data_IF_571493852279
#
_entry.id   IF_571493852279
#
_cell.length_a   1.000
_cell.length_b   1.000
_cell.length_c   1.000
_cell.angle_alpha   90.00
_cell.angle_beta   90.00
_cell.angle_gamma   90.00
#
_symmetry.space_group_name_H-M   'P 1'
#
loop_
_entity.id
_entity.type
_entity.pdbx_description
1 polymer ?
#
# COMPACT_ATOMS: atom_id res chain seq x y z
N UNK A 1 16.73 8.22 3.05
CA UNK A 1 15.55 7.28 2.78
C UNK A 1 15.51 5.51 3.44
N UNK A 2 17.09 5.17 3.24
CA UNK A 2 16.87 3.79 3.65
C UNK A 2 17.07 3.56 4.79
N UNK A 3 17.54 4.25 5.77
CA UNK A 3 18.02 4.99 6.89
C UNK A 3 16.34 4.96 8.00
N UNK A 4 15.78 5.87 7.43
CA UNK A 4 14.74 5.98 8.07
C UNK A 4 13.53 4.75 7.51
N UNK A 5 13.85 3.90 6.77
CA UNK A 5 12.78 3.07 6.49
C UNK A 5 11.71 3.54 5.34
N UNK A 6 12.10 4.74 5.11
CA UNK A 6 11.26 5.40 3.98
C UNK A 6 11.06 4.55 2.60
N UNK A 7 10.57 3.37 2.46
CA UNK A 7 11.45 2.57 1.17
C UNK A 7 10.05 2.04 0.61
N UNK A 8 8.97 2.28 0.60
CA UNK A 8 7.71 2.60 -0.48
C UNK A 8 7.78 2.93 -1.40
N UNK A 9 7.98 1.81 -2.31
CA UNK A 9 8.19 2.09 -3.71
C UNK A 9 9.37 2.60 -3.91
N UNK A 10 10.49 1.76 -3.49
CA UNK A 10 11.81 1.84 -3.65
C UNK A 10 12.00 0.46 -4.17
N UNK A 11 12.52 0.41 -5.34
CA UNK A 11 12.97 -0.80 -5.89
C UNK A 11 13.59 -1.84 -5.21
N UNK A 12 13.25 -3.04 -4.86
CA UNK A 12 13.81 -4.41 -4.45
C UNK A 12 13.86 -3.55 -3.03
N UNK A 13 13.73 -2.83 -2.22
CA UNK A 13 13.68 -2.50 -0.80
C UNK A 13 12.56 -2.40 -0.16
N UNK A 14 11.19 -2.10 -0.78
CA UNK A 14 9.75 -1.99 -0.40
C UNK A 14 8.84 -2.78 0.50
N UNK A 15 9.19 -4.20 0.13
CA UNK A 15 9.13 -5.32 1.25
C UNK A 15 9.45 -4.95 2.49
N UNK A 16 8.42 -5.14 3.67
CA UNK A 16 9.13 -5.12 5.09
C UNK A 16 9.78 -5.51 5.67
N UNK A 17 10.34 -7.23 5.19
CA UNK A 17 12.03 -7.55 5.02
C UNK A 17 12.60 -7.05 4.87
N UNK A 18 12.85 -6.31 3.18
CA UNK A 18 13.78 -5.85 2.77
C UNK A 18 14.10 -4.29 3.83
N UNK A 19 13.39 -3.65 3.85
CA UNK A 19 12.89 -2.30 4.72
C UNK A 19 13.81 -2.78 6.06
N UNK A 20 13.32 -3.73 6.84
CA UNK A 20 14.15 -4.06 8.52
C UNK A 20 15.66 -4.28 7.80
N UNK A 21 15.85 -4.60 6.86
CA UNK A 21 17.17 -5.13 6.61
C UNK A 21 18.02 -4.08 6.26
N UNK A 22 17.35 -2.86 5.38
CA UNK A 22 18.14 -1.99 4.59
C UNK A 22 18.66 -1.03 5.66
N UNK A 23 17.90 -0.77 6.56
CA UNK A 23 16.96 -0.04 8.01
C UNK A 23 18.90 -0.18 8.65
N UNK A 24 19.42 -1.39 9.14
CA UNK A 24 20.35 -2.00 9.68
C UNK A 24 21.71 -1.59 8.48
N UNK A 25 21.38 -2.31 7.12
CA UNK A 25 22.78 -2.21 6.39
C UNK A 25 23.18 -0.76 6.14
N UNK A 26 22.13 -0.21 5.89
CA UNK A 26 22.42 1.51 5.62
C UNK A 26 23.62 1.93 4.32
N UNK A 27 22.90 1.22 3.27
CA UNK A 27 23.71 1.36 1.68
C UNK A 27 24.41 2.48 1.77
N UNK A 28 25.80 3.46 1.41
CA UNK A 28 26.59 4.15 1.15
C UNK A 28 26.72 4.42 0.07
N UNK A 29 26.93 3.66 -0.92
CA UNK A 29 27.15 3.56 -2.63
C UNK A 29 26.30 3.20 -3.50
N UNK A 30 25.88 3.04 -4.65
CA UNK A 30 25.67 1.89 -5.87
C UNK A 30 26.12 0.86 -5.94
N UNK A 31 27.18 0.77 -5.60
CA UNK A 31 28.13 -0.79 -5.02
C UNK A 31 27.25 -1.72 -4.05
N UNK A 32 27.39 -0.74 -2.92
CA UNK A 32 26.61 -1.49 -1.80
C UNK A 32 25.16 -1.72 -1.58
N UNK A 33 24.28 -0.99 -2.53
CA UNK A 33 23.01 -0.93 -2.81
C UNK A 33 22.69 -2.23 -3.44
N UNK A 34 23.77 -2.11 -4.33
CA UNK A 34 23.80 -3.48 -5.68
C UNK A 34 24.34 -4.67 -4.81
N UNK A 35 25.39 -4.81 -4.10
CA UNK A 35 25.24 -6.14 -3.08
C UNK A 35 24.17 -6.34 -1.95
N UNK A 36 23.55 -5.33 -1.45
CA UNK A 36 22.66 -5.41 -0.67
C UNK A 36 20.98 -6.57 -1.40
N UNK A 37 20.79 -5.91 -2.53
CA UNK A 37 20.41 -6.21 -3.70
C UNK A 37 20.17 -7.88 -4.05
N UNK A 38 21.27 -8.34 -4.41
CA UNK A 38 22.28 -9.57 -4.29
C UNK A 38 21.72 -9.97 -3.11
N UNK A 39 22.47 -9.94 -1.87
CA UNK A 39 22.14 -10.66 -0.82
C UNK A 39 20.59 -10.86 -0.42
N UNK A 40 19.71 -10.32 -0.67
CA UNK A 40 18.03 -10.32 0.23
C UNK A 40 17.62 -11.87 -0.89
N UNK A 41 18.49 -12.71 -1.28
CA UNK A 41 18.08 -13.86 -2.15
C UNK A 41 17.69 -15.23 -1.04
N UNK A 42 17.17 -15.85 -1.30
CA UNK A 42 17.14 -16.88 -0.82
C UNK A 42 18.59 -18.20 -0.46
N UNK A 43 19.52 -17.97 -1.69
CA UNK A 43 20.44 -18.43 -2.07
C UNK A 43 21.72 -17.71 -1.03
N UNK A 44 21.13 -16.73 -0.40
CA UNK A 44 22.85 -16.11 0.83
C UNK A 44 22.14 -16.14 1.78
N UNK A 45 20.88 -16.52 1.97
CA UNK A 45 20.05 -16.67 3.57
C UNK A 45 21.09 -17.17 4.72
N UNK A 46 22.26 -17.99 4.67
CA UNK A 46 23.24 -18.06 5.98
C UNK A 46 23.98 -17.25 6.04
N UNK A 47 24.54 -16.63 5.34
CA UNK A 47 25.47 -15.43 5.43
C UNK A 47 24.86 -13.52 5.37
N UNK A 48 23.45 -13.99 5.58
CA UNK A 48 22.80 -12.98 4.80
C UNK A 48 22.96 -11.87 6.57
N UNK A 49 23.18 -12.55 7.18
CA UNK A 49 23.09 -11.70 8.82
C UNK A 49 24.24 -10.77 9.03
N UNK A 50 25.49 -11.60 8.98
CA UNK A 50 26.73 -11.14 8.70
C UNK A 50 26.76 -10.23 7.63
N UNK A 51 26.52 -10.25 6.54
CA UNK A 51 26.85 -9.19 5.13
C UNK A 51 25.89 -8.38 6.46
N UNK A 52 24.81 -8.02 6.71
CA UNK A 52 23.68 -6.75 6.76
C UNK A 52 24.45 -6.24 7.93
N UNK A 53 25.73 -6.82 8.83
CA UNK A 53 25.96 -6.02 10.33
C UNK A 53 27.78 -6.01 9.88
N UNK A 54 27.58 -6.05 8.56
CA UNK A 54 29.21 -5.25 8.25
C UNK A 54 30.24 -6.59 8.48
N UNK A 55 29.77 -7.35 9.31
CA UNK A 55 31.07 -8.14 9.89
C UNK A 55 31.80 -8.81 8.77
N UNK A 56 33.02 -8.31 9.14
CA UNK A 56 34.39 -8.94 8.66
C UNK A 56 33.89 -10.50 7.59
N UNK A 57 34.13 -10.74 6.58
CA UNK A 57 33.91 -11.91 6.20
C UNK A 57 35.15 -12.64 5.55
N UNK A 58 35.82 -13.61 5.36
CA UNK A 58 37.31 -14.12 4.78
C UNK A 58 36.56 -15.51 4.44
N UNK A 59 37.24 -15.96 3.11
CA UNK A 59 36.65 -17.31 2.46
C UNK A 59 37.60 -18.30 3.47
N UNK A 60 39.15 -17.95 4.52
CA UNK A 60 40.05 -18.32 4.84
C UNK A 60 40.92 -19.31 4.00
N UNK A 61 40.79 -18.82 2.68
CA UNK A 61 41.40 -18.68 1.34
C UNK A 61 42.24 -17.42 1.23
N UNK A 62 43.57 -17.06 1.31
CA UNK A 62 43.75 -15.54 0.71
C UNK A 62 43.69 -15.45 -0.02
N UNK A 63 44.34 -16.30 -1.01
CA UNK A 63 44.13 -16.43 -2.45
C UNK A 63 42.65 -16.33 -3.61
N UNK A 64 41.81 -16.71 -2.85
CA UNK A 64 39.85 -16.59 -3.00
C UNK A 64 39.38 -15.24 -2.27
N UNK A 65 39.87 -14.87 -1.50
CA UNK A 65 39.71 -13.82 -0.89
C UNK A 65 40.02 -12.64 -1.68
N UNK A 66 41.29 -12.61 -1.99
CA UNK A 66 42.01 -11.46 -3.53
C UNK A 66 41.21 -11.64 -4.82
N UNK A 67 40.71 -12.89 -4.80
CA UNK A 67 39.94 -12.70 -6.32
C UNK A 67 38.44 -12.34 -6.07
N UNK A 68 37.79 -12.17 -4.90
CA UNK A 68 36.53 -12.38 -4.30
C UNK A 68 36.01 -10.39 -3.87
N UNK A 69 37.45 -9.78 -4.13
CA UNK A 69 37.37 -8.55 -3.01
C UNK A 69 36.34 -7.72 -3.31
N UNK A 70 36.15 -7.51 -4.91
CA UNK A 70 34.73 -6.59 -5.36
C UNK A 70 33.55 -6.98 -5.03
N UNK A 71 32.88 -8.45 -4.80
CA UNK A 71 31.97 -9.02 -4.08
C UNK A 71 32.30 -8.82 -2.28
N UNK A 72 32.97 -8.00 -1.83
CA UNK A 72 33.17 -8.32 0.08
C UNK A 72 33.41 -9.70 0.51
N UNK A 73 34.58 -10.51 -0.67
CA UNK A 73 34.79 -11.93 -0.21
C UNK A 73 33.62 -12.96 -0.37
N UNK A 74 32.32 -12.27 -0.85
CA UNK A 74 31.10 -13.11 -0.46
C UNK A 74 30.72 -13.81 -1.86
N UNK A 75 30.35 -15.30 -2.41
CA UNK A 75 29.84 -15.20 -3.84
C UNK A 75 28.79 -15.20 -4.45
N UNK A 76 28.46 -13.98 -4.17
CA UNK A 76 27.14 -13.22 -4.30
C UNK A 76 26.64 -13.28 -5.70
N UNK A 77 27.44 -12.93 -6.49
CA UNK A 77 27.20 -12.58 -8.14
C UNK A 77 27.16 -14.00 -9.12
N UNK A 78 26.72 -14.25 -9.67
CA UNK A 78 26.78 -15.67 -10.96
C UNK A 78 28.31 -15.26 -11.31
N UNK A 79 28.62 -13.73 -11.94
CA UNK A 79 30.04 -13.71 -11.87
C UNK A 79 31.01 -14.08 -11.08
N UNK A 80 30.56 -13.86 -9.84
CA UNK A 80 31.81 -14.54 -8.95
C UNK A 80 31.83 -15.68 -8.75
N UNK A 81 30.89 -16.50 -9.06
CA UNK A 81 30.77 -17.91 -9.21
C UNK A 81 31.93 -18.37 -10.47
N UNK A 82 31.95 -17.38 -11.58
CA UNK A 82 31.72 -18.05 -12.90
C UNK A 82 33.57 -17.79 -12.85
N UNK A 83 34.18 -16.21 -11.75
CA UNK A 83 35.62 -16.32 -11.83
C UNK A 83 35.71 -16.89 -11.05
N UNK A 84 35.79 -17.77 -9.84
CA UNK A 84 36.28 -18.57 -8.89
C UNK A 84 36.31 -20.41 -9.79
N UNK A 85 35.29 -20.43 -10.26
CA UNK A 85 34.94 -21.38 -11.23
C UNK A 85 36.52 -21.36 -12.55
N UNK A 86 37.00 -20.57 -13.05
CA UNK A 86 37.98 -19.79 -14.01
C UNK A 86 39.42 -20.37 -13.05
N UNK A 87 38.98 -19.59 -11.83
CA UNK A 87 40.60 -19.78 -10.92
C UNK A 87 41.01 -21.15 -10.68
N UNK A 88 39.84 -22.14 -10.98
CA UNK A 88 39.87 -23.91 -10.60
C UNK A 88 40.17 -24.10 -11.89
N UNK A 89 40.74 -23.08 -13.16
CA UNK A 89 41.27 -23.77 -14.19
C UNK A 89 40.27 -24.29 -15.03
N UNK A 90 38.37 -23.93 -14.93
CA UNK A 90 37.69 -24.18 -16.00
C UNK A 90 37.54 -23.14 -16.73
N UNK A 91 37.72 -23.47 -17.90
CA UNK A 91 37.21 -22.90 -19.52
C UNK A 91 36.12 -22.05 -19.15
N UNK A 92 36.52 -20.33 -19.59
CA UNK A 92 35.21 -19.83 -18.84
C UNK A 92 33.78 -19.61 -19.98
N UNK A 93 34.56 -20.00 -21.18
CA UNK A 93 32.76 -20.57 -22.10
C UNK A 93 32.30 -21.63 -21.38
N UNK A 94 32.39 -22.62 -20.45
CA UNK A 94 31.48 -24.02 -19.70
C UNK A 94 31.57 -23.10 -18.32
N UNK A 95 31.57 -22.20 -17.56
CA UNK A 95 31.38 -21.95 -16.66
C UNK A 95 29.94 -21.53 -16.02
N UNK A 96 29.38 -20.63 -16.91
CA UNK A 96 27.78 -20.75 -17.32
C UNK A 96 27.01 -21.74 -17.58
N UNK A 97 27.28 -22.58 -18.49
CA UNK A 97 26.25 -23.52 -18.40
C UNK A 97 26.32 -24.59 -17.56
N UNK A 98 27.56 -24.55 -16.62
CA UNK A 98 27.66 -25.16 -15.14
C UNK A 98 26.82 -25.01 -14.35
N UNK A 99 27.13 -23.60 -14.02
CA UNK A 99 25.62 -23.05 -13.12
C UNK A 99 24.76 -22.67 -13.19
N UNK A 100 24.52 -22.51 -14.79
CA UNK A 100 22.88 -23.16 -14.96
C UNK A 100 21.99 -24.53 -15.11
N UNK A 101 23.40 -25.69 -15.14
CA UNK A 101 22.86 -27.50 -14.79
C UNK A 101 22.51 -27.18 -13.01
N UNK A 102 23.88 -26.99 -12.40
CA UNK A 102 23.74 -26.58 -10.92
C UNK A 102 22.45 -26.43 -10.77
N UNK A 103 21.84 -25.04 -10.92
CA UNK A 103 20.72 -24.41 -10.46
C UNK A 103 19.61 -25.07 -11.05
N UNK A 104 19.51 -25.83 -12.23
CA UNK A 104 18.22 -26.28 -12.40
C UNK A 104 18.11 -27.95 -12.12
N UNK A 105 19.16 -28.22 -11.17
CA UNK A 105 19.49 -29.75 -10.55
C UNK A 105 19.36 -30.75 -12.10
N UNK A 106 20.16 -30.23 -12.89
CA UNK A 106 20.28 -30.89 -13.88
C UNK A 106 21.24 -31.77 -14.55
N UNK A 107 22.33 -31.82 -13.90
CA UNK A 107 23.62 -33.06 -13.71
C UNK A 107 22.61 -34.61 -13.61
N UNK A 108 23.64 -35.04 -13.94
CA UNK A 108 23.95 -36.36 -13.49
C UNK A 108 24.33 -36.84 -12.54
N UNK A 109 23.88 -37.51 -11.05
CA UNK A 109 24.66 -37.59 -10.15
C UNK A 109 26.13 -38.02 -10.00
N UNK A 110 26.50 -39.12 -10.93
CA UNK A 110 28.19 -39.18 -11.06
C UNK A 110 28.56 -37.93 -11.97
N UNK A 111 27.64 -37.22 -13.10
CA UNK A 111 28.50 -36.08 -13.61
C UNK A 111 29.03 -34.94 -13.00
N UNK A 112 28.16 -35.05 -11.44
CA UNK A 112 28.41 -33.78 -10.44
C UNK A 112 28.95 -34.08 -9.58
N UNK A 113 29.34 -36.08 -9.37
CA UNK A 113 30.81 -36.52 -8.27
C UNK A 113 32.11 -35.60 -9.07
N UNK A 114 32.20 -36.24 -10.47
CA UNK A 114 33.13 -36.21 -11.11
C UNK A 114 33.83 -34.70 -11.26
N UNK A 115 32.69 -34.18 -11.78
CA UNK A 115 32.86 -32.46 -11.57
C UNK A 115 33.40 -31.95 -10.40
N UNK A 116 32.92 -32.10 -9.43
CA UNK A 116 33.39 -32.11 -7.95
C UNK A 116 34.92 -32.13 -7.44
N UNK A 117 34.95 -33.36 -7.81
CA UNK A 117 36.01 -34.30 -7.59
C UNK A 117 37.32 -34.25 -8.50
N UNK A 118 37.13 -33.34 -9.67
CA UNK A 118 38.30 -33.07 -10.62
C UNK A 118 38.62 -31.08 -10.20
N UNK A 119 37.52 -30.35 -9.79
CA UNK A 119 37.64 -29.16 -8.87
C UNK A 119 38.33 -28.83 -7.45
N UNK A 120 38.15 -30.21 -7.08
CA UNK A 120 39.12 -30.41 -5.91
C UNK A 120 40.31 -31.04 -5.73
N UNK A 121 40.36 -31.51 -6.92
CA UNK A 121 42.54 -31.41 -7.19
C UNK A 121 42.79 -30.43 -7.74
N UNK A 122 42.30 -29.50 -8.20
CA UNK A 122 42.94 -28.39 -8.72
C UNK A 122 42.94 -27.21 -7.50
N UNK A 123 42.02 -27.08 -6.85
CA UNK A 123 41.97 -26.30 -5.42
C UNK A 123 43.14 -26.62 -4.81
N UNK A 124 43.47 -28.09 -4.48
CA UNK A 124 44.82 -28.79 -4.12
C UNK A 124 45.96 -28.30 -4.59
N UNK A 125 46.14 -28.26 -5.82
CA UNK A 125 47.20 -27.50 -6.40
C UNK A 125 47.52 -26.46 -6.14
N UNK A 126 46.36 -25.78 -6.25
CA UNK A 126 45.80 -23.77 -6.26
C UNK A 126 46.46 -23.62 -4.80
N UNK A 127 45.83 -24.07 -3.79
CA UNK A 127 45.54 -23.55 -2.45
C UNK A 127 47.00 -24.55 -1.59
N UNK A 128 47.41 -25.73 -1.76
CA UNK A 128 48.37 -26.57 -1.33
C UNK A 128 47.49 -27.35 -0.04
N UNK A 129 46.18 -27.50 -0.09
CA UNK A 129 45.60 -28.39 0.85
C UNK A 129 44.20 -28.15 0.64
N UNK A 130 43.17 -29.46 1.15
CA UNK A 130 41.59 -29.55 0.78
C UNK A 130 41.14 -28.78 1.72
N UNK A 131 41.63 -28.09 2.70
CA UNK A 131 40.66 -27.62 3.55
C UNK A 131 39.78 -26.52 2.98
N UNK A 132 38.91 -26.18 3.34
CA UNK A 132 37.54 -24.53 3.10
C UNK A 132 37.38 -25.27 1.80
N UNK A 133 37.39 -26.45 0.97
CA UNK A 133 37.14 -26.55 -0.52
C UNK A 133 35.67 -26.80 -0.41
N UNK A 134 34.87 -28.02 0.87
CA UNK A 134 34.05 -28.38 0.90
C UNK A 134 32.78 -27.69 1.41
N UNK A 135 33.32 -26.79 2.04
CA UNK A 135 32.87 -25.51 2.27
C UNK A 135 31.97 -24.17 1.61
N UNK A 136 33.64 -24.12 0.82
CA UNK A 136 32.92 -23.33 -0.58
C UNK A 136 31.85 -23.78 -1.63
N UNK A 137 32.86 -25.22 -1.75
CA UNK A 137 31.80 -26.29 -2.68
C UNK A 137 30.28 -26.02 -2.45
N UNK A 138 29.75 -25.75 -0.91
CA UNK A 138 28.61 -25.31 -0.47
C UNK A 138 27.31 -24.41 -1.00
N UNK A 139 28.51 -23.59 -0.54
CA UNK A 139 27.92 -21.95 -0.60
C UNK A 139 27.88 -21.93 -2.30
N UNK A 140 28.77 -22.58 -3.40
CA UNK A 140 27.96 -22.36 -4.21
C UNK A 140 26.87 -23.52 -5.07
N UNK A 141 27.19 -24.06 -4.19
CA UNK A 141 25.89 -24.87 -4.37
C UNK A 141 24.52 -24.01 -4.35
N UNK A 142 24.43 -23.48 -3.20
CA UNK A 142 23.21 -22.98 -2.73
C UNK A 142 23.38 -21.56 -3.46
N UNK A 143 24.31 -20.66 -3.76
CA UNK A 143 24.48 -19.85 -4.99
C UNK A 143 23.75 -20.02 -6.25
N UNK A 144 23.86 -21.01 -6.84
CA UNK A 144 23.94 -21.38 -8.07
C UNK A 144 22.56 -21.54 -8.60
N UNK A 145 21.36 -21.67 -7.25
CA UNK A 145 20.29 -21.78 -7.43
C UNK A 145 19.55 -20.49 -7.55
N UNK A 146 20.62 -19.65 -7.14
CA UNK A 146 19.49 -18.28 -6.74
C UNK A 146 20.23 -17.01 -6.46
N UNK A 147 22.02 -17.34 -7.09
CA UNK A 147 22.72 -16.61 -7.49
C UNK A 147 22.13 -15.28 -8.27
N UNK A 148 22.68 -13.88 -8.19
CA UNK A 148 22.15 -12.96 -8.99
C UNK A 148 22.91 -12.31 -9.90
N UNK A 149 22.82 -11.95 -11.30
CA UNK A 149 23.64 -11.61 -11.84
C UNK A 149 23.88 -9.87 -11.92
N UNK A 150 25.18 -10.16 -11.40
CA UNK A 150 26.01 -8.53 -11.27
C UNK A 150 25.27 -7.24 -11.96
N UNK A 151 25.22 -7.11 -13.43
CA UNK A 151 24.75 -6.19 -14.14
C UNK A 151 23.26 -6.11 -13.66
N UNK A 152 22.23 -6.89 -13.39
CA UNK A 152 20.71 -6.96 -13.08
C UNK A 152 20.78 -6.26 -11.91
N UNK A 153 21.55 -7.05 -10.73
CA UNK A 153 21.61 -6.32 -9.32
C UNK A 153 22.19 -4.67 -8.88
N UNK A 154 23.85 -4.83 -10.29
CA UNK A 154 23.40 -2.57 -10.62
C UNK A 154 22.28 -2.27 -11.12
N UNK A 155 21.77 -2.58 -11.89
CA UNK A 155 20.56 -1.73 -12.64
C UNK A 155 19.49 -1.70 -11.56
N UNK A 156 18.66 -2.56 -10.51
CA UNK A 156 18.07 -2.49 -10.00
C UNK A 156 18.26 -1.86 -8.46
N UNK A 157 19.83 -1.44 -8.45
CA UNK A 157 20.00 -0.25 -7.69
C UNK A 157 19.92 1.04 -7.94
N UNK A 158 20.43 1.32 -9.27
CA UNK A 158 20.40 2.34 -9.84
C UNK A 158 18.48 2.66 -9.99
N UNK A 159 17.71 2.21 -10.21
CA UNK A 159 16.55 2.24 -10.16
C UNK A 159 15.85 2.71 -8.36
N UNK A 160 16.01 1.93 -7.86
CA UNK A 160 16.03 2.07 -6.41
C UNK A 160 16.94 3.18 -6.18
N UNK A 161 17.86 4.04 -6.40
CA UNK A 161 18.73 5.06 -6.09
C UNK A 161 17.71 6.59 -6.80
N UNK A 162 17.53 6.05 -7.95
CA UNK A 162 17.07 7.34 -8.49
C UNK A 162 15.39 7.23 -7.58
N UNK A 163 14.50 6.38 -7.52
CA UNK A 163 13.18 6.59 -6.91
C UNK A 163 13.41 7.35 -5.23
N UNK A 164 14.83 6.77 -4.97
CA UNK A 164 15.28 7.68 -3.56
C UNK A 164 15.56 8.73 -3.82
N UNK A 165 16.18 9.34 -4.90
CA UNK A 165 16.33 10.86 -5.01
C UNK A 165 15.58 11.80 -5.16
N UNK A 166 14.27 10.90 -6.38
CA UNK A 166 13.20 11.68 -6.53
C UNK A 166 11.99 11.86 -5.31
N UNK A 167 12.25 10.76 -4.67
CA UNK A 167 11.54 11.09 -3.41
C UNK A 167 12.10 11.88 -2.53
N UNK A 168 13.20 11.84 -2.00
CA UNK A 168 13.62 12.79 -1.24
C UNK A 168 13.70 14.59 -1.72
N UNK A 169 14.36 15.05 -2.60
CA UNK A 169 14.00 16.01 -3.85
C UNK A 169 13.07 16.32 -4.00
N UNK A 170 12.04 15.71 -4.46
CA UNK A 170 10.42 16.11 -5.18
C UNK A 170 9.25 15.31 -5.15
N UNK A 171 9.43 15.14 -3.58
CA UNK A 171 8.45 14.18 -2.78
C UNK A 171 6.82 14.27 -3.23
N UNK A 172 6.47 15.80 -3.10
CA UNK A 172 5.23 15.89 -3.95
C UNK A 172 4.96 15.11 -5.43
N UNK A 173 5.46 16.02 -6.25
CA UNK A 173 5.66 15.17 -6.89
C UNK A 173 5.68 13.73 -7.68
N UNK A 174 7.00 13.27 -6.73
CA UNK A 174 7.18 11.84 -6.90
C UNK A 174 5.69 11.02 -6.47
N UNK A 175 4.97 11.50 -5.50
CA UNK A 175 4.50 10.15 -4.23
C UNK A 175 2.71 10.73 -5.34
N UNK A 176 2.99 12.17 -6.34
CA UNK A 176 1.42 12.28 -6.93
C UNK A 176 1.69 11.29 -7.86
N UNK A 177 2.42 11.33 -8.65
CA UNK A 177 3.14 10.18 -9.77
C UNK A 177 2.87 8.36 -9.29
N UNK A 178 3.37 8.44 -8.21
CA UNK A 178 3.53 6.52 -7.90
C UNK A 178 1.67 6.37 -7.40
N UNK A 179 1.20 7.48 -6.91
CA UNK A 179 -0.33 7.58 -6.29
C UNK A 179 -1.00 7.28 -7.53
N UNK A 180 -0.74 7.81 -8.94
CA UNK A 180 -1.81 7.72 -9.87
C UNK A 180 -1.18 6.17 -10.51
N UNK A 181 -0.13 6.03 -10.33
CA UNK A 181 0.07 4.65 -11.41
C UNK A 181 -0.24 2.96 -10.29
N UNK A 182 -0.50 3.39 -8.50
CA UNK A 182 -1.03 2.45 -7.99
C UNK A 182 -2.36 2.88 -7.91
N UNK A 183 -3.01 3.73 -8.63
CA UNK A 183 -5.00 3.50 -8.17
C UNK A 183 -5.10 2.87 -8.20
N UNK A 184 -5.94 2.15 -6.92
CA UNK A 184 -6.64 1.16 -7.15
C UNK A 184 -6.10 -0.16 -6.25
N UNK A 185 -5.13 0.00 -5.97
CA UNK A 185 -3.67 -0.61 -5.12
C UNK A 185 -3.84 -0.56 -3.75
N UNK A 186 -4.85 -0.83 -2.58
CA UNK A 186 -4.95 -0.56 -1.48
C UNK A 186 -3.87 -0.30 -0.63
N UNK A 187 -3.16 -1.64 -0.44
CA UNK A 187 -1.81 -1.87 -0.17
C UNK A 187 -0.81 -0.93 -0.65
N UNK A 188 -0.56 -0.48 -1.57
CA UNK A 188 0.56 0.17 -1.68
C UNK A 188 0.40 1.30 -1.30
N UNK A 189 -0.63 2.08 -1.78
CA UNK A 189 -1.53 3.58 -1.49
C UNK A 189 -1.37 3.51 -0.19
N UNK A 190 -2.11 2.87 0.84
CA UNK A 190 -1.53 2.87 2.06
C UNK A 190 -0.25 2.64 2.76
N UNK A 191 0.86 1.85 2.31
CA UNK A 191 2.16 2.38 2.68
C UNK A 191 2.42 3.86 2.27
N UNK A 192 2.51 4.50 1.09
CA UNK A 192 2.50 5.63 0.47
C UNK A 192 1.46 6.57 1.59
N UNK A 193 0.46 6.57 2.17
CA UNK A 193 -0.25 7.71 2.62
C UNK A 193 0.35 7.73 4.05
N UNK A 194 1.22 7.06 4.78
CA UNK A 194 1.67 6.47 5.85
C UNK A 194 3.53 7.44 6.02
N UNK A 195 3.92 7.73 5.02
CA UNK A 195 5.58 8.28 4.15
C UNK A 195 4.94 9.74 4.69
N UNK A 196 3.85 10.20 3.47
CA UNK A 196 3.29 11.24 3.05
C UNK A 196 4.13 12.61 4.25
N UNK A 197 3.50 11.98 5.52
CA UNK A 197 3.32 12.65 6.89
C UNK A 197 4.83 13.01 7.13
N UNK A 198 5.81 12.39 7.15
CA UNK A 198 7.49 12.40 6.80
C UNK A 198 7.54 13.72 6.42
N UNK A 199 7.15 13.60 5.16
CA UNK A 199 7.61 15.02 4.29
C UNK A 199 6.76 16.34 4.70
N UNK A 200 5.74 16.15 5.68
CA UNK A 200 4.83 17.60 5.75
C UNK A 200 3.73 17.64 4.59
N UNK A 201 3.38 16.28 3.54
CA UNK A 201 2.11 16.53 2.73
C UNK A 201 0.90 16.14 3.21
N UNK A 202 0.21 16.83 2.93
CA UNK A 202 -1.40 16.33 3.68
C UNK A 202 -1.90 15.86 2.10
N UNK A 203 -2.96 14.68 2.20
CA UNK A 203 -3.58 14.26 1.33
C UNK A 203 -5.48 14.56 1.62
N UNK A 204 -5.68 15.16 1.34
CA UNK A 204 -7.11 15.75 1.21
C UNK A 204 -8.19 14.84 0.35
N UNK A 205 -9.07 14.58 0.93
CA UNK A 205 -10.22 13.39 0.21
C UNK A 205 -10.64 14.15 -0.91
N UNK A 206 -11.19 13.31 -1.82
CA UNK A 206 -12.42 13.77 -2.69
C UNK A 206 -13.36 14.85 -2.54
N UNK A 207 -13.55 15.90 -3.10
CA UNK A 207 -14.22 17.31 -2.95
C UNK A 207 -13.98 17.72 -4.05
N UNK A 208 -15.73 18.04 -4.25
CA UNK A 208 -16.09 18.71 -5.65
C UNK A 208 -15.71 19.88 -5.61
N UNK A 209 -15.42 20.21 -6.83
CA UNK A 209 -14.72 21.82 -7.00
C UNK A 209 -13.01 21.87 -6.91
N UNK A 210 -12.55 20.83 -6.30
CA UNK A 210 -11.18 20.68 -5.72
C UNK A 210 -10.40 18.95 -6.38
N UNK A 211 -11.30 18.07 -6.76
CA UNK A 211 -10.44 16.86 -7.22
C UNK A 211 -11.18 16.81 -8.75
N UNK A 212 -9.99 16.37 -9.20
CA UNK A 212 -10.04 15.75 -10.46
C UNK A 212 -10.12 14.42 -10.75
N UNK A 213 -9.76 13.90 -12.13
CA UNK A 213 -10.28 12.79 -12.49
C UNK A 213 -9.05 11.96 -12.00
N UNK A 214 -7.36 12.55 -11.91
CA UNK A 214 -6.63 12.16 -11.54
C UNK A 214 -5.97 12.24 -9.75
N UNK A 215 -5.09 11.84 -9.30
CA UNK A 215 -4.47 12.55 -8.08
C UNK A 215 -3.40 14.07 -8.64
N UNK A 216 -3.84 14.96 -8.08
CA UNK A 216 -2.75 16.14 -8.61
C UNK A 216 -2.53 16.71 -6.90
N UNK A 217 -1.36 17.95 -7.83
CA UNK A 217 -0.70 18.50 -6.02
C UNK A 217 -0.78 19.91 -6.69
N UNK A 218 -1.37 20.74 -4.75
CA UNK A 218 -0.37 21.89 -4.82
C UNK A 218 0.80 21.96 -4.32
N UNK A 219 2.01 22.61 -4.82
CA UNK A 219 3.19 23.02 -3.97
C UNK A 219 3.11 23.84 -3.25
N UNK A 220 2.18 24.89 -3.54
CA UNK A 220 2.15 25.68 -2.11
C UNK A 220 1.89 25.56 -0.86
N UNK A 221 0.30 24.66 -1.02
CA UNK A 221 -0.27 24.22 0.41
C UNK A 221 -0.06 22.90 1.00
N UNK A 222 1.48 22.56 -0.15
CA UNK A 222 1.95 20.75 0.11
C UNK A 222 1.19 20.26 0.05
N UNK A 223 -0.47 19.98 -0.46
CA UNK A 223 -1.17 19.23 -0.55
C UNK A 223 -1.73 18.53 -1.62
N UNK A 224 -2.17 16.76 -1.60
CA UNK A 224 -2.19 16.02 -2.43
C UNK A 224 -3.61 16.03 -2.63
N UNK A 225 -3.84 16.20 -4.01
CA UNK A 225 -5.63 16.15 -3.61
C UNK A 225 -6.24 14.46 -4.47
N UNK A 226 -6.95 13.75 -4.05
CA UNK A 226 -7.25 12.85 -4.17
C UNK A 226 -8.23 12.44 -5.49
N UNK A 227 -7.93 11.94 -6.47
CA UNK A 227 -8.61 11.46 -7.90
C UNK A 227 -10.06 10.81 -7.74
N UNK A 228 -11.12 11.22 -8.12
CA UNK A 228 -12.30 10.53 -7.93
C UNK A 228 -12.22 9.35 -9.01
N UNK A 229 -11.33 9.23 -10.11
CA UNK A 229 -10.89 8.14 -10.79
C UNK A 229 -9.84 7.11 -9.72
N UNK A 230 -9.52 6.90 -8.59
CA UNK A 230 -9.02 6.58 -7.35
C UNK A 230 -10.15 5.56 -6.83
N UNK A 231 -11.39 6.16 -6.89
CA UNK A 231 -12.69 5.48 -6.07
C UNK A 231 -13.41 4.66 -6.93
N UNK A 232 -13.49 3.15 -6.32
CA UNK A 232 -14.16 1.90 -6.98
C UNK A 232 -15.46 2.46 -7.89
N UNK A 233 -15.74 2.11 -9.06
CA UNK A 233 -16.68 2.25 -10.04
C UNK A 233 -16.70 3.84 -10.66
N UNK A 234 -15.80 4.39 -9.98
CA UNK A 234 -15.87 5.34 -10.57
C UNK A 234 -14.43 5.68 -11.74
N UNK A 235 -14.61 6.69 -12.52
CA UNK A 235 -13.13 6.67 -13.66
C UNK A 235 -12.66 8.34 -13.49
N UNK A 236 -11.42 8.44 -14.32
CA UNK A 236 -11.35 9.86 -14.39
C UNK A 236 -12.09 10.67 -15.09
N UNK A 237 -12.44 10.18 -16.15
CA UNK A 237 -13.23 10.96 -16.98
C UNK A 237 -14.41 11.98 -16.43
N UNK A 238 -15.25 10.88 -15.26
CA UNK A 238 -16.29 11.58 -14.57
C UNK A 238 -15.82 12.63 -13.68
N UNK A 239 -14.62 12.55 -12.76
CA UNK A 239 -13.96 13.15 -12.23
C UNK A 239 -13.64 14.45 -12.95
N UNK A 240 -12.62 14.48 -14.33
CA UNK A 240 -12.56 15.44 -14.78
C UNK A 240 -13.89 16.30 -15.24
N UNK A 241 -15.24 15.79 -15.77
CA UNK A 241 -16.57 16.75 -16.13
C UNK A 241 -16.92 17.27 -14.68
N UNK A 242 -16.86 16.75 -13.45
CA UNK A 242 -17.29 16.99 -12.05
C UNK A 242 -16.37 18.27 -12.03
N UNK A 243 -15.54 18.19 -12.17
CA UNK A 243 -14.17 19.41 -12.09
C UNK A 243 -14.30 20.54 -12.84
N UNK A 244 -14.75 20.39 -13.73
CA UNK A 244 -15.57 21.62 -15.14
C UNK A 244 -16.48 22.35 -14.72
N UNK A 245 -17.52 21.58 -14.65
CA UNK A 245 -18.99 21.92 -14.09
C UNK A 245 -18.58 22.98 -12.93
N UNK A 246 -17.67 22.85 -12.00
CA UNK A 246 -17.23 23.48 -11.09
C UNK A 246 -16.64 24.74 -11.22
N UNK A 247 -16.07 24.88 -12.41
CA UNK A 247 -15.43 25.99 -12.76
C UNK A 247 -15.75 27.14 -13.50
N UNK A 248 -17.37 26.14 -14.55
CA UNK A 248 -18.02 26.71 -15.40
C UNK A 248 -19.08 27.74 -14.92
N UNK A 249 -19.81 27.08 -13.24
CA UNK A 249 -20.78 28.01 -12.76
C UNK A 249 -20.72 27.31 -11.03
N UNK A 250 -21.24 28.58 -10.26
CA UNK A 250 -21.61 28.66 -8.75
C UNK A 250 -22.82 28.05 -8.98
N UNK A 251 -22.93 26.89 -7.95
CA UNK A 251 -23.94 26.35 -7.50
C UNK A 251 -24.87 26.57 -5.92
N UNK A 252 -25.88 27.18 -6.17
CA UNK A 252 -25.88 27.62 -4.78
C UNK A 252 -26.91 26.09 -4.15
N UNK A 253 -27.37 25.18 -4.46
CA UNK A 253 -28.34 24.10 -4.10
C UNK A 253 -27.74 22.80 -4.81
N UNK A 254 -27.86 21.88 -4.34
CA UNK A 254 -27.37 20.73 -4.30
C UNK A 254 -28.66 20.44 -5.78
N UNK A 255 -29.49 20.68 -5.55
CA UNK A 255 -30.91 20.62 -6.86
C UNK A 255 -30.54 21.31 -7.84
N UNK A 256 -29.92 22.42 -7.72
CA UNK A 256 -29.40 22.94 -9.15
C UNK A 256 -27.95 22.38 -9.67
N UNK A 257 -27.48 21.55 -8.71
CA UNK A 257 -25.79 20.63 -9.87
C UNK A 257 -26.75 19.52 -10.52
N UNK A 258 -27.53 19.22 -9.60
CA UNK A 258 -28.45 17.82 -10.14
C UNK A 258 -28.97 17.62 -11.89
N UNK A 259 -29.45 19.01 -11.77
CA UNK A 259 -30.03 19.16 -12.90
C UNK A 259 -28.93 19.19 -14.24
N UNK A 260 -27.48 19.48 -14.12
CA UNK A 260 -26.51 19.46 -14.58
C UNK A 260 -25.90 17.75 -15.00
N UNK A 261 -26.12 16.95 -14.33
CA UNK A 261 -25.56 15.26 -13.62
C UNK A 261 -26.03 14.96 -14.96
N UNK A 262 -26.99 15.43 -15.82
CA UNK A 262 -27.43 14.26 -17.22
C UNK A 262 -26.71 14.66 -18.51
N UNK A 263 -25.51 15.59 -18.48
CA UNK A 263 -24.46 15.89 -19.20
C UNK A 263 -22.66 15.21 -19.16
N UNK A 264 -23.00 14.82 -17.71
CA UNK A 264 -22.04 14.05 -17.43
C UNK A 264 -21.82 12.53 -17.79
N UNK A 265 -22.85 11.87 -17.66
CA UNK A 265 -23.19 10.59 -18.67
C UNK A 265 -23.08 9.69 -16.61
N UNK A 266 -23.29 10.52 -15.56
CA UNK A 266 -23.21 9.42 -14.48
C UNK A 266 -24.31 8.74 -14.05
N UNK A 267 -24.08 7.66 -13.57
CA UNK A 267 -25.33 6.50 -12.94
C UNK A 267 -25.60 6.59 -11.85
N UNK A 268 -27.11 6.28 -11.65
CA UNK A 268 -27.19 6.10 -10.24
C UNK A 268 -25.99 5.99 -8.90
N UNK A 269 -25.58 4.69 -9.25
CA UNK A 269 -24.74 4.49 -8.37
C UNK A 269 -23.75 4.67 -8.37
N UNK A 270 -23.05 6.01 -8.83
CA UNK A 270 -21.76 6.62 -9.33
C UNK A 270 -22.00 7.78 -8.29
N UNK A 271 -23.39 8.04 -8.39
CA UNK A 271 -23.96 9.58 -7.59
C UNK A 271 -23.98 8.72 -6.35
N UNK A 272 -24.68 7.88 -5.91
CA UNK A 272 -24.58 7.27 -4.60
C UNK A 272 -23.07 7.30 -3.86
N UNK A 273 -22.43 6.50 -4.50
CA UNK A 273 -20.60 6.87 -4.14
C UNK A 273 -20.40 7.95 -3.71
N UNK A 274 -20.37 8.71 -4.41
CA UNK A 274 -19.75 10.05 -4.70
C UNK A 274 -20.39 10.72 -2.95
N UNK A 275 -22.05 10.72 -2.92
CA UNK A 275 -22.13 11.35 -1.91
C UNK A 275 -22.15 10.63 -0.39
N UNK A 276 -22.14 8.98 -0.15
CA UNK A 276 -21.54 8.37 0.65
C UNK A 276 -19.75 8.91 1.30
N UNK A 277 -19.03 9.17 0.54
CA UNK A 277 -17.82 9.56 0.29
C UNK A 277 -17.76 11.23 1.10
N UNK A 278 -18.90 12.11 0.51
CA UNK A 278 -18.91 13.03 1.28
C UNK A 278 -18.32 14.19 0.25
N UNK A 279 -18.34 13.76 -0.90
CA UNK A 279 -17.80 14.82 -2.22
C UNK A 279 -18.64 15.89 -2.57
N UNK A 280 -19.96 15.88 -2.00
CA UNK A 280 -21.00 17.11 -2.07
C UNK A 280 -21.01 17.47 -0.50
N UNK A 281 -20.36 17.85 0.00
CA UNK A 281 -20.29 17.86 1.44
C UNK A 281 -20.64 19.47 1.87
N UNK A 282 -20.15 20.35 0.84
CA UNK A 282 -20.44 21.65 0.85
C UNK A 282 -21.92 21.83 0.55
N UNK A 283 -22.77 21.16 -0.01
CA UNK A 283 -24.04 21.00 -0.21
C UNK A 283 -25.29 20.78 1.08
N UNK A 284 -24.66 19.89 1.55
CA UNK A 284 -25.35 18.95 3.07
C UNK A 284 -24.41 17.89 3.26
N UNK A 285 -25.06 17.10 4.22
CA UNK A 285 -24.94 15.91 4.96
C UNK A 285 -25.14 14.50 3.86
N UNK A 286 -24.35 13.54 3.88
CA UNK A 286 -24.63 12.41 2.98
C UNK A 286 -26.18 12.15 3.01
N UNK A 287 -26.48 11.94 4.39
CA UNK A 287 -28.04 11.26 4.18
C UNK A 287 -28.92 11.81 3.84
N UNK A 288 -28.57 13.32 4.38
CA UNK A 288 -29.64 14.58 3.80
C UNK A 288 -29.76 14.45 1.79
N UNK A 289 -28.22 14.35 1.79
CA UNK A 289 -28.27 14.84 0.02
C UNK A 289 -28.51 13.31 -0.69
N UNK A 290 -28.85 12.08 -0.05
CA UNK A 290 -29.05 10.76 -0.43
C UNK A 290 -30.89 11.14 -0.91
N UNK A 291 -31.43 11.77 -0.16
CA UNK A 291 -32.95 12.27 0.39
C UNK A 291 -33.75 12.78 -0.56
N UNK A 292 -32.12 13.83 -0.78
CA UNK A 292 -32.55 14.76 -2.17
C UNK A 292 -32.32 14.51 -3.39
N UNK A 293 -31.38 13.26 -3.79
CA UNK A 293 -31.68 12.43 -4.66
C UNK A 293 -32.90 12.22 -5.10
N UNK A 294 -33.65 11.02 -4.03
CA UNK A 294 -34.66 10.48 -4.25
C UNK A 294 -35.79 11.72 -4.44
N UNK A 295 -35.83 12.70 -3.94
CA UNK A 295 -37.13 13.42 -4.41
C UNK A 295 -36.50 14.16 -5.33
N UNK A 296 -35.16 14.74 -6.15
CA UNK A 296 -35.44 14.76 -7.74
C UNK A 296 -35.70 13.67 -8.19
N UNK A 297 -35.30 12.69 -8.50
CA UNK A 297 -35.63 11.41 -9.63
C UNK A 297 -36.82 11.14 -9.13
N UNK A 298 -37.49 11.00 -8.08
CA UNK A 298 -39.06 10.95 -7.89
C UNK A 298 -39.52 11.61 -9.09
N UNK A 299 -39.83 13.46 -9.07
CA UNK A 299 -40.17 14.09 -9.56
C UNK A 299 -39.64 15.39 -10.82
N UNK A 300 -38.28 14.83 -10.92
CA UNK A 300 -37.66 15.16 -12.34
C UNK A 300 -37.83 13.96 -13.42
N UNK A 301 -38.59 12.82 -13.20
CA UNK A 301 -38.36 11.51 -14.34
C UNK A 301 -40.00 11.97 -14.90
N UNK A 302 -40.90 12.66 -14.24
CA UNK A 302 -42.12 12.24 -14.42
C UNK A 302 -42.76 13.76 -14.88
N UNK A 303 -44.23 13.83 -16.09
CA UNK A 303 -44.61 15.47 -16.31
C UNK A 303 -46.15 15.49 -15.88
N UNK A 304 -46.36 14.49 -15.07
CA UNK A 304 -47.74 13.81 -14.79
C UNK A 304 -48.13 13.58 -13.16
N UNK A 305 -48.43 13.53 -12.09
CA UNK A 305 -48.52 13.17 -10.82
C UNK A 305 -50.19 12.74 -10.55
N UNK A 306 -50.37 11.54 -10.21
CA UNK A 306 -51.65 11.25 -9.77
C UNK A 306 -51.78 11.60 -8.29
N UNK A 307 -52.78 11.99 -8.08
CA UNK A 307 -53.44 12.35 -6.53
C UNK A 307 -53.68 11.41 -5.38
N UNK A 308 -53.71 10.29 -6.03
CA UNK A 308 -53.80 9.13 -5.49
C UNK A 308 -52.89 8.37 -4.69
N UNK A 309 -51.72 9.06 -5.52
CA UNK A 309 -50.07 8.27 -5.56
C UNK A 309 -49.03 9.44 -4.93
N UNK A 310 -49.46 10.71 -4.70
CA UNK A 310 -49.00 11.20 -4.45
C UNK A 310 -49.25 12.17 -3.54
N UNK A 311 -48.67 12.48 -1.77
CA UNK A 311 -49.19 13.10 -1.03
C UNK A 311 -49.02 14.22 -0.95
N UNK A 312 -48.41 14.75 -1.53
CA UNK A 312 -47.85 16.54 -1.43
C UNK A 312 -48.99 17.28 -2.75
N UNK A 313 -50.03 16.79 -2.20
CA UNK A 313 -51.07 17.93 -3.40
C UNK A 313 -50.95 19.65 -2.90
N UNK A 314 -50.41 19.98 -1.72
CA UNK A 314 -50.66 21.27 -1.09
C UNK A 314 -49.15 22.45 -2.07
N UNK A 315 -48.00 21.30 -2.11
CA UNK A 315 -47.13 21.49 -2.95
C UNK A 315 -47.21 21.43 -4.39
N UNK A 316 -47.66 20.38 -4.95
CA UNK A 316 -48.35 20.24 -6.08
C UNK A 316 -49.04 20.97 -6.91
N UNK A 317 -49.64 21.72 -6.47
CA UNK A 317 -50.94 22.59 -6.73
C UNK A 317 -50.07 24.06 -6.86
N UNK A 318 -49.24 24.56 -5.81
CA UNK A 318 -48.68 25.34 -6.15
C UNK A 318 -47.38 25.78 -6.95
N UNK A 319 -46.80 24.88 -7.91
CA UNK A 319 -45.75 24.36 -8.75
C UNK A 319 -45.86 23.87 -9.93
N UNK A 320 -47.37 23.26 -10.21
CA UNK A 320 -48.02 22.45 -11.04
C UNK A 320 -48.35 23.57 -12.12
N UNK A 321 -48.33 23.31 -13.38
CA UNK A 321 -48.86 24.35 -14.48
C UNK A 321 -50.51 24.11 -14.66
N UNK A 322 -51.04 22.88 -14.23
CA UNK A 322 -52.36 22.61 -14.85
C UNK A 322 -52.58 21.47 -13.44
N UNK A 323 -54.16 21.80 -13.01
CA UNK A 323 -54.87 20.58 -11.83
C UNK A 323 -56.00 20.27 -12.79
N UNK A 324 -56.09 18.98 -12.93
CA UNK A 324 -57.35 18.29 -13.05
C UNK A 324 -58.13 17.08 -12.04
N UNK A 325 -59.17 16.60 -12.15
CA UNK A 325 -59.75 16.05 -10.88
C UNK A 325 -58.96 14.88 -10.54
N UNK A 326 -57.84 14.42 -11.19
CA UNK A 326 -57.56 13.39 -10.80
C UNK A 326 -56.05 13.11 -10.97
N UNK A 327 -54.76 14.43 -11.78
CA UNK A 327 -54.21 14.91 -11.58
C UNK A 327 -52.91 15.70 -11.76
N UNK A 328 -52.13 16.18 -11.17
CA UNK A 328 -51.49 17.18 -11.03
C UNK A 328 -50.34 17.39 -12.70
N UNK A 329 -50.30 18.47 -13.39
CA UNK A 329 -49.35 18.52 -15.07
C UNK A 329 -48.42 19.75 -14.89
N UNK A 330 -47.44 19.47 -15.60
CA UNK A 330 -46.28 20.79 -15.89
C UNK A 330 -45.71 20.48 -14.59
N UNK A 331 -45.30 19.99 -14.04
CA UNK A 331 -44.73 20.33 -12.21
C UNK A 331 -43.47 21.75 -12.86
N UNK A 332 -43.19 22.35 -11.93
CA UNK A 332 -41.97 23.29 -12.18
C UNK A 332 -40.88 22.45 -11.09
N UNK A 333 -39.81 21.91 -11.77
CA UNK A 333 -39.36 20.64 -10.49
C UNK A 333 -38.63 21.29 -9.69
N UNK A 334 -37.94 22.35 -10.31
CA UNK A 334 -36.61 23.01 -9.65
C UNK A 334 -37.35 23.49 -7.79
N UNK A 335 -38.36 24.67 -8.20
CA UNK A 335 -39.01 25.18 -7.07
C UNK A 335 -39.59 24.28 -6.04
N UNK A 336 -40.18 23.22 -6.62
CA UNK A 336 -40.74 22.27 -5.99
C UNK A 336 -40.01 21.59 -5.06
N UNK A 337 -38.82 20.55 -5.60
CA UNK A 337 -37.73 19.86 -4.73
C UNK A 337 -37.24 21.05 -3.81
N UNK A 338 -36.48 22.24 -3.86
CA UNK A 338 -36.19 23.13 -3.21
C UNK A 338 -37.24 23.39 -1.99
N UNK A 339 -38.70 23.20 -2.02
CA UNK A 339 -39.65 23.77 -1.02
C UNK A 339 -39.95 22.18 -0.48
N UNK A 340 -40.39 21.25 -0.88
CA UNK A 340 -40.19 20.03 -0.41
C UNK A 340 -38.51 19.40 0.13
N UNK A 341 -37.67 20.17 0.10
CA UNK A 341 -36.27 19.76 1.06
C UNK A 341 -35.70 20.64 2.14
N UNK A 342 -36.86 20.96 2.73
CA UNK A 342 -36.39 21.88 3.64
C UNK A 342 -37.76 21.10 4.98
N UNK A 343 -38.10 19.99 4.27
CA UNK A 343 -38.72 19.16 5.48
C UNK A 343 -37.77 17.82 5.65
N UNK A 344 -36.62 17.73 5.05
CA UNK A 344 -35.69 16.85 5.25
C UNK A 344 -34.55 17.41 6.17
N UNK A 345 -34.31 16.40 7.33
CA UNK A 345 -33.46 16.71 8.46
C UNK A 345 -32.03 16.49 7.59
N UNK A 346 -31.08 17.59 8.85
CA UNK A 346 -30.04 17.74 8.46
C UNK A 346 -29.27 16.29 9.10
N UNK A 347 -29.10 15.16 8.40
CA UNK A 347 -28.88 14.11 9.10
C UNK A 347 -27.14 13.07 8.20
N UNK A 348 -26.25 13.15 8.72
CA UNK A 348 -25.09 12.43 8.16
C UNK A 348 -25.19 10.70 8.34
N UNK A 349 -24.43 9.85 7.36
CA UNK A 349 -24.22 8.21 7.45
C UNK A 349 -24.00 8.15 9.22
N UNK A 350 -24.29 7.24 9.70
CA UNK A 350 -23.75 6.73 10.87
C UNK A 350 -21.96 6.47 10.50
N UNK A 351 -21.46 6.78 11.50
CA UNK A 351 -20.04 6.34 11.61
C UNK A 351 -19.94 5.10 10.97
N UNK A 352 -20.55 4.54 11.50
CA UNK A 352 -20.00 2.90 10.89
C UNK A 352 -20.19 2.84 9.29
N UNK A 353 -21.42 2.71 8.93
CA UNK A 353 -21.42 3.46 7.20
C UNK A 353 -20.48 4.18 6.56
N UNK A 354 -20.40 4.65 7.07
CA UNK A 354 -18.78 5.90 6.78
C UNK A 354 -17.61 5.19 6.58
N UNK A 355 -17.73 4.79 7.67
CA UNK A 355 -16.54 3.82 7.70
C UNK A 355 -15.86 2.62 6.35
N UNK A 356 -17.22 1.70 6.42
CA UNK A 356 -17.56 0.72 5.44
C UNK A 356 -17.56 1.16 4.13
N UNK A 357 -18.26 2.43 3.98
CA UNK A 357 -18.30 3.14 2.13
C UNK A 357 -17.07 3.29 2.12
N UNK A 358 -15.92 3.97 3.02
CA UNK A 358 -14.24 4.43 2.47
C UNK A 358 -13.77 3.49 2.72
N UNK A 359 -13.84 2.34 2.98
CA UNK A 359 -12.87 1.19 2.66
C UNK A 359 -13.35 0.34 1.63
N UNK A 360 -14.88 0.09 1.23
CA UNK A 360 -15.40 -0.40 0.31
C UNK A 360 -15.10 0.28 -1.20
N UNK A 361 -15.11 1.59 -1.24
CA UNK A 361 -14.77 2.27 -2.23
C UNK A 361 -13.36 2.98 -2.69
N UNK A 362 -13.03 3.39 -1.51
CA UNK A 362 -11.67 4.03 -1.23
C UNK A 362 -10.48 2.62 -1.05
N UNK A 363 -10.64 1.81 -0.63
CA UNK A 363 -10.17 0.50 -0.04
C UNK A 363 -8.84 0.91 0.87
N UNK A 364 -9.51 2.34 1.75
CA UNK A 364 -8.76 2.48 2.81
C UNK A 364 -9.78 3.41 3.70
N UNK A 365 -9.08 3.99 4.89
CA UNK A 365 -9.45 4.72 6.29
C UNK A 365 -9.06 5.50 6.37
N UNK A 366 -9.78 6.85 5.76
CA UNK A 366 -8.90 8.20 5.93
C UNK A 366 -9.92 9.11 6.73
N UNK A 367 -10.88 8.80 7.37
CA UNK A 367 -11.97 9.27 7.96
C UNK A 367 -11.48 9.82 9.27
N UNK A 368 -11.40 11.41 9.93
CA UNK A 368 -10.67 11.46 11.09
C UNK A 368 -12.01 11.92 11.88
N UNK A 369 -12.03 12.05 12.81
CA UNK A 369 -12.85 12.39 13.72
C UNK A 369 -12.03 13.28 15.02
N UNK A 370 -12.12 14.09 15.16
CA UNK A 370 -11.43 14.84 15.87
C UNK A 370 -11.76 14.80 17.54
N UNK A 371 -13.26 14.70 17.80
CA UNK A 371 -14.03 14.46 18.96
C UNK A 371 -14.14 13.38 19.24
N UNK A 372 -13.48 12.03 18.63
CA UNK A 372 -13.28 10.64 18.62
C UNK A 372 -12.46 10.63 20.36
N UNK A 373 -12.12 9.69 21.07
CA UNK A 373 -11.85 9.63 22.21
C UNK A 373 -10.32 9.36 21.84
N UNK A 374 -9.47 10.05 22.83
CA UNK A 374 -7.76 9.57 22.61
C UNK A 374 -7.66 8.19 22.01
N UNK A 375 -8.16 7.17 22.86
CA UNK A 375 -8.04 5.85 23.02
C UNK A 375 -9.15 5.01 21.57
N UNK A 376 -9.45 5.81 21.28
CA UNK A 376 -10.64 5.19 19.39
C UNK A 376 -9.61 4.39 18.66
N UNK A 377 -9.96 3.38 18.73
CA UNK A 377 -9.55 2.60 17.69
C UNK A 377 -10.23 1.70 16.36
N UNK A 378 -10.35 2.17 15.42
CA UNK A 378 -11.44 1.32 14.31
C UNK A 378 -9.86 -0.42 14.02
N UNK A 379 -10.56 -1.27 14.10
CA UNK A 379 -9.82 -2.83 13.22
C UNK A 379 -10.09 -2.95 12.17
N UNK A 380 -8.42 -2.82 11.52
CA UNK A 380 -8.70 -2.76 10.36
C UNK A 380 -8.45 -4.12 9.52
N UNK A 381 -7.92 -4.64 9.97
CA UNK A 381 -7.09 -6.05 9.62
C UNK A 381 -7.13 -6.57 11.08
N UNK A 382 -7.53 -8.30 10.95
CA UNK A 382 -7.31 -9.28 11.85
C UNK A 382 -7.19 -10.65 11.54
N UNK A 383 -5.40 -10.93 11.90
CA UNK A 383 -5.01 -12.33 11.69
C UNK A 383 -4.75 -13.04 12.99
N UNK A 384 -5.83 -14.05 12.99
CA UNK A 384 -5.75 -14.88 14.54
C UNK A 384 -5.61 -16.04 14.35
N UNK A 385 -4.33 -16.76 13.14
CA UNK A 385 -4.00 -18.16 13.12
C UNK A 385 -3.14 -18.43 13.83
N UNK A 386 -2.28 -17.53 14.88
CA UNK A 386 -1.37 -17.86 16.08
C UNK A 386 -2.15 -16.62 17.23
N UNK A 387 -0.99 -16.19 17.84
CA UNK A 387 -1.44 -14.77 18.74
C UNK A 387 -2.44 -13.63 17.70
N UNK A 388 -3.20 -13.46 18.31
CA UNK A 388 -4.51 -12.37 17.30
C UNK A 388 -3.39 -10.90 16.98
N UNK A 389 -2.99 -11.14 16.03
CA UNK A 389 -2.62 -10.06 15.32
C UNK A 389 -3.58 -8.56 14.74
N UNK A 390 -3.84 -7.71 15.13
CA UNK A 390 -4.61 -6.85 14.32
C UNK A 390 -3.83 -4.94 14.48
N UNK A 391 -4.21 -5.04 13.12
CA UNK A 391 -4.16 -3.36 12.61
C UNK A 391 -5.37 -2.44 12.81
N UNK A 392 -4.67 -1.33 13.72
CA UNK A 392 -5.43 -0.81 14.16
C UNK A 392 -5.52 0.84 13.34
N UNK A 393 -6.59 1.51 13.32
CA UNK A 393 -6.75 3.18 12.67
C UNK A 393 -7.20 3.90 14.08
N UNK A 394 -6.44 4.57 14.29
CA UNK A 394 -7.11 5.32 15.58
C UNK A 394 -8.02 6.92 14.74
N UNK A 395 -9.01 7.26 15.43
CA UNK A 395 -10.40 7.81 14.77
C UNK A 395 -9.90 9.28 15.08
N UNK A 396 -9.18 9.47 15.97
CA UNK A 396 -8.73 11.13 16.16
C UNK A 396 -7.83 11.80 15.42
N UNK A 397 -6.93 11.19 14.84
CA UNK A 397 -5.22 11.44 13.89
C UNK A 397 -5.12 11.09 13.18
N UNK A 398 -5.96 9.64 12.73
CA UNK A 398 -5.30 8.64 11.40
C UNK A 398 -4.15 8.10 11.97
N UNK A 399 -3.52 8.08 12.93
CA UNK A 399 -2.44 6.94 13.56
C UNK A 399 -2.91 5.50 13.80
N UNK A 400 -1.87 5.03 12.38
CA UNK A 400 -2.22 2.98 12.34
C UNK A 400 -0.77 2.94 13.06
N UNK A 401 -1.62 1.43 13.93
CA UNK A 401 -0.38 1.02 14.88
C UNK A 401 -0.96 -0.76 14.36
N UNK A 402 -0.20 -1.92 14.61
CA UNK A 402 -0.05 -3.37 14.76
C UNK A 402 0.14 -3.45 16.03
N UNK A 403 -0.60 -4.10 16.51
CA UNK A 403 -0.75 -4.61 17.73
C UNK A 403 -1.30 -5.91 18.03
N UNK A 404 -0.60 -6.39 19.31
CA UNK A 404 -1.05 -8.08 19.36
C UNK A 404 -2.27 -8.10 20.73
N UNK A 405 -2.86 -9.04 20.85
CA UNK A 405 -3.74 -9.76 21.98
C UNK A 405 -3.45 -10.73 22.65
N UNK A 406 -3.88 -10.93 23.37
CA UNK A 406 -3.57 -12.01 24.20
C UNK A 406 -4.89 -12.71 23.66
N UNK A 407 -4.22 -14.56 23.39
CA UNK A 407 -5.67 -15.20 23.12
C UNK A 407 -6.47 -15.38 24.60
N UNK A 408 -6.00 -15.30 25.46
CA UNK A 408 -7.38 -15.81 26.70
C UNK A 408 -8.42 -13.74 26.58
N UNK A 409 -8.07 -12.64 26.43
CA UNK A 409 -8.42 -11.84 26.21
C UNK A 409 -9.66 -11.62 24.81
N UNK A 410 -9.00 -11.88 23.23
CA UNK A 410 -9.51 -12.17 22.96
C UNK A 410 -10.34 -13.17 22.68
N UNK A 411 -10.22 -14.66 23.00
CA UNK A 411 -11.36 -15.31 23.42
C UNK A 411 -12.60 -15.00 24.12
N UNK A 412 -12.00 -14.12 24.83
CA UNK A 412 -13.45 -13.51 25.90
C UNK A 412 -13.95 -12.49 25.29
N UNK A 413 -13.64 -11.55 24.44
CA UNK A 413 -14.32 -10.44 23.72
C UNK A 413 -13.87 -10.26 22.53
N UNK A 414 -13.96 -11.53 21.74
CA UNK A 414 -13.93 -11.17 20.19
C UNK A 414 -14.54 -10.05 19.86
N UNK A 415 -13.39 -9.58 18.77
CA UNK A 415 -13.31 -8.61 17.76
C UNK A 415 -13.67 -9.00 16.12
N UNK A 416 -14.11 -8.04 15.09
CA UNK A 416 -14.29 -7.75 13.86
C UNK A 416 -13.69 -7.37 13.26
N UNK A 417 -13.19 -7.07 12.20
CA UNK A 417 -12.94 -6.38 10.97
C UNK A 417 -13.91 -5.26 11.18
N UNK A 418 -13.71 -3.74 11.62
CA UNK A 418 -13.96 -2.60 11.17
C UNK A 418 -14.83 -2.45 12.29
N UNK A 419 -14.90 -3.28 13.27
CA UNK A 419 -15.57 -2.66 14.95
C UNK A 419 -14.58 -1.83 15.54
N UNK A 420 -15.50 -0.98 16.41
CA UNK A 420 -14.82 0.45 17.21
C UNK A 420 -14.18 -0.42 18.93
N UNK A 421 -12.49 0.01 18.78
CA UNK A 421 -12.65 -0.72 20.24
C UNK A 421 -11.67 0.68 20.93
N UNK A 422 -12.00 0.46 22.22
CA UNK A 422 -11.19 1.24 23.01
C UNK A 422 -10.09 0.99 23.69
N UNK A 423 -8.61 0.88 24.00
CA UNK A 423 -7.31 0.18 24.18
C UNK A 423 -7.88 1.11 25.65
N UNK A 424 -7.88 -0.53 26.46
CA UNK A 424 -7.85 0.01 27.83
C UNK A 424 -6.30 0.18 28.71
N UNK A 425 -5.54 -1.00 27.98
CA UNK A 425 -4.12 -0.91 28.37
C UNK A 425 -3.09 -1.42 27.32
N UNK A 426 -2.05 -1.06 27.46
CA UNK A 426 -0.74 -1.43 26.64
C UNK A 426 0.32 -1.71 27.25
N UNK A 427 1.03 -2.99 26.87
CA UNK A 427 2.10 -3.53 27.28
C UNK A 427 2.81 -3.95 26.50
N UNK A 428 4.22 -3.80 26.76
CA UNK A 428 5.86 -3.86 25.94
C UNK A 428 5.89 -5.43 26.30
N UNK A 429 6.30 -6.51 25.30
CA UNK A 429 6.52 -7.63 25.56
C UNK A 429 7.90 -7.73 24.29
N UNK A 430 8.68 -8.77 24.84
CA UNK A 430 9.93 -9.09 24.04
C UNK A 430 9.30 -9.90 23.27
N UNK A 431 10.41 -9.87 21.58
CA UNK A 431 9.87 -10.90 20.70
C UNK A 431 10.70 -12.38 20.96
N UNK A 432 10.19 -13.28 20.71
CA UNK A 432 11.06 -14.32 20.74
C UNK A 432 11.75 -14.61 19.45
N UNK A 433 13.09 -14.92 19.30
CA UNK A 433 13.70 -15.78 18.25
C UNK A 433 14.47 -16.77 18.61
N UNK A 434 14.48 -17.83 17.04
CA UNK A 434 15.29 -18.54 17.21
C UNK A 434 16.62 -18.45 16.86
N UNK A 435 17.23 -18.62 17.91
CA UNK A 435 18.96 -18.64 17.82
C UNK A 435 19.53 -20.19 18.48
N UNK A 436 19.99 -20.76 17.17
CA UNK A 436 20.52 -22.11 17.09
C UNK A 436 19.31 -23.01 17.85
N UNK A 437 18.56 -23.05 17.20
CA UNK A 437 17.84 -24.16 18.09
C UNK A 437 16.83 -24.03 19.24
N UNK A 438 17.17 -22.40 20.05
CA UNK A 438 17.07 -22.59 21.60
C UNK A 438 16.13 -20.92 21.18
N UNK A 439 14.85 -20.85 21.73
CA UNK A 439 13.87 -19.60 21.45
C UNK A 439 15.14 -18.57 22.62
N UNK A 440 14.87 -17.54 22.47
CA UNK A 440 15.61 -16.40 23.01
C UNK A 440 14.80 -15.24 22.88
N UNK A 441 15.17 -14.06 24.10
CA UNK A 441 14.51 -12.94 23.50
C UNK A 441 15.49 -11.81 22.57
N UNK A 442 14.49 -11.50 22.14
CA UNK A 442 15.00 -10.30 20.92
C UNK A 442 15.26 -8.46 21.23
N UNK A 443 15.68 -8.12 21.24
CA UNK A 443 15.54 -6.90 21.92
C UNK A 443 14.50 -5.98 21.05
N UNK A 444 13.93 -6.38 19.82
CA UNK A 444 12.42 -5.99 19.33
C UNK A 444 11.33 -6.42 20.26
N UNK A 445 10.44 -5.64 20.61
CA UNK A 445 9.22 -5.45 20.94
C UNK A 445 7.84 -5.65 19.95
N UNK A 446 6.64 -6.59 21.00
CA UNK A 446 5.34 -6.44 20.41
C UNK A 446 4.46 -6.02 21.16
N UNK A 447 3.53 -4.99 20.77
CA UNK A 447 2.63 -4.19 21.89
C UNK A 447 1.38 -4.94 22.08
N UNK A 448 1.33 -5.51 23.14
CA UNK A 448 -0.19 -6.07 23.35
C UNK A 448 -1.04 -5.11 24.03
N UNK A 449 -2.06 -5.28 23.92
CA UNK A 449 -3.17 -4.46 24.18
C UNK A 449 -4.40 -5.45 24.77
N UNK A 450 -4.87 -4.63 25.75
CA UNK A 450 -6.43 -4.78 26.64
C UNK A 450 -8.07 -3.60 25.83
N UNK A 451 -8.49 -4.24 25.97
CA UNK A 451 -9.69 -3.05 25.14
C UNK A 451 -11.21 -3.22 25.11
N UNK A 452 -12.08 -2.71 24.81
CA UNK A 452 -13.43 -2.44 24.96
C UNK A 452 -14.07 -2.62 23.77
N UNK A 453 -15.03 -3.33 23.52
CA UNK A 453 -16.06 -2.77 22.04
C UNK A 453 -16.58 -1.82 22.34
N UNK A 454 -16.89 -0.76 21.59
CA UNK A 454 -17.51 0.68 22.06
C UNK A 454 -18.55 0.74 20.98
#
# INVERSE_FOLDING_TARGET
>A
MYELGLTATLNQADSDFATGLVKRYKPKSVGEMSAFVASIRPGFASLLENFVRREPYTTNVPKLDELLKDSYHYLMYQESIMKYLVWLGMPESQTYDIIKKISKKKFDPQELIELKEGLKNKWIEIVGSEEHFDETWQVIEDAAHYSFNASHSLSYAYDSLYCAYLKSHYPIEYYTVILNAYSGDIEKTGRIMNELKHFGIKLENITFGKSKGEYFYDKESKTIYKGVGSVKYLNNEIGEKLYNLSKEKKYDTFFDLLVDFKGIGMNSRQREILIKLGYFREFGKSKTLMEYINIFDTYSSRKTFSKDKYMEHTLLRKYCGVETAKMFKDLDVLPFCKELSKRVDDEELSLEERIRCSIEYCGDMDIIDTNAGKHVWVVMDLNTRYTPVVQLYRLRDGRRSTVKIDRKIFNQKEINQYELIEICKATSKHKNKLVNGKWTKSDEKDIYIDYEIV
#
